data_IF_676191330725
#
_entry.id   IF_676191330725
#
_cell.length_a   1.000
_cell.length_b   1.000
_cell.length_c   1.000
_cell.angle_alpha   90.00
_cell.angle_beta   90.00
_cell.angle_gamma   90.00
#
_symmetry.space_group_name_H-M   'P 1'
#
loop_
_entity.id
_entity.type
_entity.pdbx_description
1 polymer ?
#
# COMPACT_ATOMS: atom_id res chain seq x y z
N UNK A 1 42.94 39.53 -1.32
CA UNK A 1 41.30 39.57 -0.27
C UNK A 1 40.72 38.45 -1.44
N UNK A 2 40.45 37.33 -0.54
CA UNK A 2 39.95 36.00 -1.45
C UNK A 2 38.42 36.12 -1.41
N UNK A 3 37.68 36.41 -2.18
CA UNK A 3 36.01 36.36 -2.52
C UNK A 3 35.89 34.84 -2.57
N UNK A 4 34.83 34.45 -1.42
CA UNK A 4 34.54 33.71 -1.10
C UNK A 4 32.89 33.41 -1.95
N UNK A 5 33.01 32.10 -2.92
CA UNK A 5 31.78 32.00 -3.73
C UNK A 5 30.68 31.14 -2.79
N UNK A 6 29.28 31.39 -3.07
CA UNK A 6 28.55 30.18 -2.31
C UNK A 6 27.61 29.60 -3.34
N UNK A 7 28.64 28.36 -3.81
CA UNK A 7 27.97 27.40 -4.75
C UNK A 7 27.69 26.00 -3.75
N UNK A 8 27.40 25.76 -2.85
CA UNK A 8 27.06 24.23 -2.21
C UNK A 8 26.24 24.57 -1.52
N UNK A 9 24.89 24.80 -2.59
CA UNK A 9 23.62 24.05 -2.05
C UNK A 9 22.38 23.59 -3.23
N UNK A 10 22.89 23.46 -4.19
CA UNK A 10 21.89 23.12 -5.89
C UNK A 10 21.79 22.04 -5.89
N UNK A 11 23.21 20.80 -5.74
CA UNK A 11 23.09 19.49 -6.07
C UNK A 11 22.59 18.53 -5.47
N UNK A 12 21.84 18.78 -4.73
CA UNK A 12 21.32 17.40 -3.46
C UNK A 12 19.86 17.42 -4.26
N UNK A 13 19.27 18.46 -4.58
CA UNK A 13 17.47 18.24 -5.13
C UNK A 13 17.52 17.69 -6.13
N UNK A 14 18.44 17.32 -7.26
CA UNK A 14 18.26 16.36 -8.51
C UNK A 14 17.79 15.00 -8.55
N UNK A 15 19.10 14.54 -7.70
CA UNK A 15 19.11 13.20 -7.61
C UNK A 15 18.18 12.82 -7.02
N UNK A 16 17.79 13.06 -6.09
CA UNK A 16 16.53 12.54 -4.68
C UNK A 16 15.00 12.64 -5.80
N UNK A 17 14.83 13.44 -6.74
CA UNK A 17 13.60 13.71 -7.14
C UNK A 17 13.82 12.60 -8.33
N UNK A 18 14.67 12.66 -9.18
CA UNK A 18 15.00 11.30 -10.30
C UNK A 18 14.65 10.16 -9.46
N UNK A 19 15.27 9.69 -8.61
CA UNK A 19 14.90 8.76 -7.70
C UNK A 19 13.78 8.41 -7.65
N UNK A 20 12.96 9.66 -7.12
CA UNK A 20 11.41 8.79 -6.70
C UNK A 20 10.48 8.61 -8.10
N UNK A 21 10.96 9.49 -8.65
CA UNK A 21 10.40 9.17 -9.90
C UNK A 21 10.59 8.16 -10.72
N UNK A 22 11.88 7.49 -10.55
CA UNK A 22 11.71 5.89 -11.14
C UNK A 22 11.70 5.23 -10.45
N UNK A 23 11.15 5.20 -8.59
CA UNK A 23 9.75 4.29 -8.25
C UNK A 23 8.80 4.07 -8.23
N UNK A 24 8.46 5.75 -8.75
CA UNK A 24 6.85 5.39 -9.18
C UNK A 24 6.36 5.05 -10.21
N UNK A 25 7.49 5.07 -10.97
CA UNK A 25 7.35 4.78 -12.58
C UNK A 25 7.23 2.97 -12.35
N UNK A 26 8.25 2.24 -11.72
CA UNK A 26 8.52 0.69 -11.36
C UNK A 26 7.22 0.29 -10.43
N UNK A 27 6.69 1.13 -9.58
CA UNK A 27 5.54 0.51 -9.33
C UNK A 27 4.37 0.57 -10.32
N UNK A 28 3.99 1.37 -10.91
CA UNK A 28 3.26 1.34 -12.09
C UNK A 28 2.75 0.26 -13.58
N UNK A 29 4.93 0.32 -13.24
CA UNK A 29 5.14 -1.01 -14.07
C UNK A 29 4.94 -2.23 -13.68
N UNK A 30 5.00 -2.21 -12.51
CA UNK A 30 5.07 -4.03 -12.61
C UNK A 30 3.33 -4.27 -11.72
N UNK A 31 2.50 -3.34 -11.33
CA UNK A 31 1.39 -3.37 -11.04
C UNK A 31 0.05 -3.71 -12.55
N UNK A 32 0.70 -2.94 -13.55
CA UNK A 32 0.01 -3.40 -15.14
C UNK A 32 1.12 -4.76 -15.36
N UNK A 33 1.96 -5.11 -15.46
CA UNK A 33 2.49 -6.34 -15.68
C UNK A 33 1.62 -7.73 -14.29
N UNK A 34 1.15 -7.35 -13.80
CA UNK A 34 0.16 -8.24 -12.63
C UNK A 34 -1.20 -8.36 -12.92
N UNK A 35 -1.61 -6.87 -13.32
CA UNK A 35 -3.31 -7.14 -14.01
C UNK A 35 -2.86 -7.72 -15.37
N UNK A 36 -1.87 -7.76 -16.22
CA UNK A 36 -2.38 -8.12 -16.90
C UNK A 36 -1.92 -9.48 -17.50
N UNK A 37 -0.87 -10.46 -16.41
CA UNK A 37 -1.03 -11.38 -16.43
C UNK A 37 -2.34 -12.56 -15.62
N UNK A 38 -3.28 -11.49 -14.96
CA UNK A 38 -4.41 -11.74 -14.32
C UNK A 38 -5.38 -12.23 -15.41
N UNK A 39 -5.44 -11.01 -16.29
CA UNK A 39 -6.25 -10.85 -17.64
C UNK A 39 -6.28 -11.34 -18.45
N UNK A 40 -5.08 -12.14 -18.22
CA UNK A 40 -4.26 -13.01 -19.54
C UNK A 40 -5.01 -14.31 -19.27
N UNK A 41 -4.78 -14.87 -17.74
CA UNK A 41 -5.44 -15.71 -17.04
C UNK A 41 -6.66 -16.26 -16.73
N UNK A 42 -7.83 -15.27 -16.46
CA UNK A 42 -9.03 -15.13 -15.87
C UNK A 42 -10.26 -14.20 -16.82
N UNK A 43 -9.44 -13.13 -17.62
CA UNK A 43 -10.18 -12.43 -18.44
C UNK A 43 -11.23 -12.80 -19.37
N UNK A 44 -12.21 -12.37 -19.27
CA UNK A 44 -13.50 -13.03 -20.14
C UNK A 44 -13.50 -14.60 -19.68
N UNK A 45 -13.27 -15.15 -18.71
CA UNK A 45 -13.19 -16.70 -18.78
C UNK A 45 -14.26 -17.14 -17.34
N UNK A 46 -14.65 -18.30 -17.46
CA UNK A 46 -15.81 -18.31 -16.02
C UNK A 46 -14.99 -19.09 -15.15
N UNK A 47 -13.50 -19.15 -14.80
CA UNK A 47 -12.15 -19.30 -14.37
C UNK A 47 -12.16 -18.58 -13.16
N UNK A 48 -12.82 -18.74 -11.89
CA UNK A 48 -12.17 -18.15 -10.47
C UNK A 48 -10.87 -17.53 -10.35
N UNK A 49 -10.62 -16.84 -10.29
CA UNK A 49 -9.40 -16.17 -9.80
C UNK A 49 -9.47 -16.09 -7.99
N UNK A 50 -8.59 -17.08 -7.28
CA UNK A 50 -8.91 -17.56 -6.05
C UNK A 50 -7.32 -17.16 -5.25
N UNK A 51 -7.31 -17.22 -3.57
CA UNK A 51 -5.98 -17.16 -3.24
C UNK A 51 -4.85 -17.75 -3.42
N UNK A 52 -5.36 -18.75 -4.37
CA UNK A 52 -4.49 -20.22 -3.89
C UNK A 52 -3.40 -19.84 -5.72
N UNK A 53 -3.37 -18.60 -6.20
CA UNK A 53 -3.14 -18.61 -7.51
C UNK A 53 -1.99 -17.56 -7.52
N UNK A 54 -0.84 -17.65 -7.95
CA UNK A 54 -0.19 -16.99 -7.63
C UNK A 54 -0.11 -15.25 -8.29
N UNK A 55 -1.23 -15.60 -9.35
CA UNK A 55 -1.14 -13.86 -10.06
C UNK A 55 -1.76 -12.99 -9.33
N UNK A 56 -2.85 -13.87 -8.54
CA UNK A 56 -3.78 -13.07 -7.50
C UNK A 56 -2.62 -12.54 -6.58
N UNK A 57 -2.13 -13.17 -5.97
CA UNK A 57 -1.71 -12.89 -5.09
C UNK A 57 -0.32 -11.90 -5.29
N UNK A 58 0.35 -11.93 -6.49
CA UNK A 58 1.11 -10.99 -7.12
C UNK A 58 0.39 -9.16 -7.32
N UNK A 59 -1.45 -9.49 -7.99
CA UNK A 59 -1.47 -8.42 -8.36
C UNK A 59 -2.00 -8.10 -6.86
N UNK A 60 -2.85 -8.71 -5.75
CA UNK A 60 -2.82 -7.85 -4.48
C UNK A 60 -1.55 -7.31 -4.08
N UNK A 61 -0.33 -7.80 -3.94
CA UNK A 61 0.92 -7.36 -3.27
C UNK A 61 1.09 -6.55 -4.55
N UNK A 62 1.21 -5.85 -5.38
CA UNK A 62 1.27 -5.05 -6.37
C UNK A 62 0.46 -3.47 -6.04
N UNK A 63 -0.77 -3.73 -5.82
CA UNK A 63 -1.69 -3.03 -5.15
C UNK A 63 -1.20 -2.68 -3.92
N UNK A 64 -0.96 -3.23 -3.31
CA UNK A 64 -0.32 -3.06 -2.07
C UNK A 64 0.41 -2.07 -1.74
N UNK A 65 1.47 -2.51 -2.56
CA UNK A 65 2.71 -1.62 -2.71
C UNK A 65 2.56 0.04 -2.86
N UNK A 66 1.56 -0.11 -4.18
CA UNK A 66 0.98 1.58 -4.48
C UNK A 66 0.23 1.97 -3.41
N UNK A 67 -0.41 1.00 -3.22
CA UNK A 67 -1.28 1.90 -1.81
C UNK A 67 -0.02 2.58 -0.11
N UNK A 68 0.47 1.92 -0.39
CA UNK A 68 2.10 2.53 0.84
C UNK A 68 3.22 2.99 0.28
N UNK A 69 3.04 3.26 -0.96
CA UNK A 69 4.26 4.09 -1.74
C UNK A 69 3.91 5.92 -0.71
N UNK A 70 4.90 6.15 0.39
CA UNK A 70 5.07 7.32 0.20
C UNK A 70 4.14 8.01 1.57
N UNK A 71 3.37 7.00 2.11
CA UNK A 71 1.98 6.75 3.18
C UNK A 71 2.68 7.83 4.03
N UNK A 72 2.60 8.57 4.88
CA UNK A 72 3.27 9.07 6.05
C UNK A 72 3.21 8.52 7.55
N UNK A 73 4.46 8.44 7.69
CA UNK A 73 4.60 8.00 9.09
C UNK A 73 3.82 8.52 10.19
N UNK A 74 3.11 8.15 10.88
CA UNK A 74 2.53 8.52 12.27
C UNK A 74 3.02 9.48 12.74
N UNK A 75 3.17 10.70 13.37
CA UNK A 75 4.06 11.85 14.00
C UNK A 75 3.69 11.58 15.25
N UNK A 76 2.46 11.12 15.85
CA UNK A 76 2.60 10.57 17.46
C UNK A 76 3.66 9.78 17.78
N UNK A 77 4.18 9.16 17.14
CA UNK A 77 5.94 8.87 17.43
C UNK A 77 6.70 9.78 17.67
N UNK A 78 6.76 11.14 17.78
CA UNK A 78 7.74 12.25 18.11
C UNK A 78 7.29 12.82 19.84
N UNK A 79 5.80 12.56 19.99
CA UNK A 79 5.22 13.28 21.50
C UNK A 79 5.67 11.81 22.41
N UNK A 80 5.96 10.36 21.99
CA UNK A 80 5.73 8.99 22.39
C UNK A 80 7.06 9.11 23.49
N UNK A 81 8.08 9.81 23.38
CA UNK A 81 9.20 9.37 24.38
C UNK A 81 8.44 9.60 25.50
N UNK A 82 8.03 10.86 25.59
CA UNK A 82 7.15 10.92 27.07
C UNK A 82 6.32 9.72 27.95
N UNK A 83 6.09 8.70 27.05
CA UNK A 83 4.70 8.25 27.32
C UNK A 83 5.32 6.28 27.58
N UNK A 84 6.39 5.76 26.76
CA UNK A 84 6.88 5.08 26.78
C UNK A 84 7.54 4.58 28.97
N UNK A 85 7.35 5.59 29.38
CA UNK A 85 7.88 5.00 31.23
C UNK A 85 6.54 4.57 31.89
N UNK A 86 5.27 4.56 31.11
CA UNK A 86 4.20 4.69 31.56
C UNK A 86 3.73 2.48 31.71
N UNK A 87 4.19 2.11 30.74
CA UNK A 87 4.21 0.15 30.96
C UNK A 87 2.49 0.37 29.83
N UNK A 88 1.48 1.25 29.14
CA UNK A 88 0.56 1.31 29.01
C UNK A 88 0.75 1.40 27.32
N UNK A 89 -0.11 0.00 26.92
CA UNK A 89 -0.63 -0.78 25.36
C UNK A 89 0.52 -0.45 23.78
N UNK A 90 0.85 -1.89 23.85
CA UNK A 90 1.06 -1.44 22.46
C UNK A 90 -0.17 -0.92 21.38
N UNK A 91 -0.41 -0.27 21.41
CA UNK A 91 -1.37 0.19 20.38
C UNK A 91 -0.44 0.22 19.08
N UNK A 92 -0.89 -0.75 18.29
CA UNK A 92 -0.44 -0.73 16.72
C UNK A 92 -0.91 0.00 15.93
N UNK A 93 -0.13 1.39 15.91
CA UNK A 93 -0.41 2.60 15.03
C UNK A 93 0.79 2.22 14.12
N UNK A 94 0.62 1.06 12.96
CA UNK A 94 1.17 1.12 12.30
C UNK A 94 0.66 2.11 10.81
N UNK A 95 1.22 3.21 10.40
CA UNK A 95 0.63 3.94 9.60
C UNK A 95 0.72 3.07 7.96
N UNK A 96 -0.39 1.97 8.10
CA UNK A 96 -1.24 1.59 6.78
C UNK A 96 -2.28 1.83 5.93
N UNK A 97 -2.39 1.56 5.29
CA UNK A 97 -3.21 2.46 3.75
C UNK A 97 -4.81 2.46 3.70
N UNK A 98 -5.02 1.02 5.24
CA UNK A 98 -6.13 1.48 5.74
C UNK A 98 -6.80 2.79 6.29
N UNK A 99 -5.84 2.86 7.15
CA UNK A 99 -6.11 4.62 7.76
C UNK A 99 -6.19 5.62 6.95
N UNK A 100 -6.12 5.49 5.54
CA UNK A 100 -6.66 5.97 4.06
C UNK A 100 -8.09 5.91 3.76
N UNK A 101 -7.92 3.81 3.68
CA UNK A 101 -9.14 3.76 3.11
C UNK A 101 -10.55 3.86 3.45
N UNK A 102 -10.37 3.61 4.77
CA UNK A 102 -11.25 3.59 5.83
C UNK A 102 -12.39 4.92 5.73
N UNK A 103 -11.63 6.48 5.43
CA UNK A 103 -12.12 7.56 5.03
C UNK A 103 -13.19 7.80 3.80
N UNK A 104 -13.22 6.91 2.95
CA UNK A 104 -14.15 6.68 2.01
C UNK A 104 -15.00 5.19 2.35
N UNK A 105 -14.76 4.99 3.04
CA UNK A 105 -16.09 4.05 3.67
C UNK A 105 -17.34 4.69 4.10
N UNK A 106 -18.68 3.89 3.73
CA UNK A 106 -19.54 4.32 4.31
C UNK A 106 -19.49 3.86 6.00
N UNK A 107 -20.36 4.20 6.55
CA UNK A 107 -20.74 3.61 8.04
C UNK A 107 -20.68 1.94 8.11
N UNK A 108 -21.63 1.83 7.36
CA UNK A 108 -22.14 0.14 7.26
C UNK A 108 -21.16 -0.83 6.60
N UNK A 109 -20.27 -0.58 5.84
CA UNK A 109 -18.80 -0.61 5.09
C UNK A 109 -17.95 -0.93 6.03
N UNK A 110 -17.73 0.02 6.78
CA UNK A 110 -16.72 -0.01 7.72
C UNK A 110 -17.08 -0.66 9.10
N UNK A 111 -18.40 -0.76 9.67
CA UNK A 111 -18.51 -1.89 10.45
C UNK A 111 -17.94 -3.20 10.36
N UNK A 112 -18.57 -3.35 9.01
CA UNK A 112 -18.36 -5.34 8.57
C UNK A 112 -17.17 -5.39 8.57
N UNK A 113 -16.52 -4.24 8.08
CA UNK A 113 -14.95 -4.28 7.97
C UNK A 113 -14.11 -4.71 9.53
N UNK A 114 -15.02 -4.37 10.52
CA UNK A 114 -14.30 -3.74 11.70
C UNK A 114 -14.32 -4.99 12.74
N UNK A 115 -15.40 -5.44 12.49
CA UNK A 115 -16.26 -7.05 12.92
C UNK A 115 -15.72 -8.26 12.26
N UNK A 116 -14.38 -8.02 11.27
CA UNK A 116 -13.42 -9.28 11.02
C UNK A 116 -12.90 -9.65 12.14
N UNK A 117 -13.35 -11.23 12.19
CA UNK A 117 -12.42 -12.07 13.16
C UNK A 117 -11.12 -12.29 13.05
N UNK A 118 -10.88 -12.68 11.99
CA UNK A 118 -8.92 -12.71 11.51
C UNK A 118 -7.79 -11.51 11.46
N UNK A 119 -8.72 -11.17 10.39
CA UNK A 119 -8.12 -9.66 9.89
C UNK A 119 -8.40 -8.78 10.78
N UNK A 120 -7.85 -8.37 11.95
CA UNK A 120 -8.46 -7.86 13.36
C UNK A 120 -7.53 -6.81 13.32
N UNK A 121 -6.15 -6.68 12.18
CA UNK A 121 -5.36 -5.40 12.82
C UNK A 121 -5.29 -4.72 11.68
N UNK A 122 -4.91 -3.19 11.38
CA UNK A 122 -5.37 -2.40 10.67
C UNK A 122 -4.90 -2.50 9.21
N UNK A 123 -3.72 -3.43 9.12
CA UNK A 123 -2.89 -4.11 8.10
C UNK A 123 -3.99 -4.86 7.35
N UNK A 124 -4.32 -5.94 8.19
CA UNK A 124 -5.20 -6.80 7.54
C UNK A 124 -6.90 -6.81 7.60
N UNK A 125 -6.87 -5.42 7.95
CA UNK A 125 -8.25 -4.71 7.33
C UNK A 125 -8.14 -3.88 5.88
N UNK A 126 -7.29 -3.15 5.84
CA UNK A 126 -6.86 -2.93 4.62
C UNK A 126 -6.75 -4.11 3.22
N UNK A 127 -6.11 -5.17 3.69
CA UNK A 127 -6.08 -6.27 2.85
C UNK A 127 -7.42 -6.71 2.91
N UNK A 128 -8.07 -6.85 3.49
CA UNK A 128 -9.78 -7.61 3.57
C UNK A 128 -10.11 -6.30 2.97
N UNK A 129 -10.39 -5.59 2.67
CA UNK A 129 -10.96 -4.51 1.60
C UNK A 129 -10.54 -4.57 0.63
N UNK A 130 -9.03 -4.86 0.00
CA UNK A 130 -8.63 -5.03 -1.27
C UNK A 130 -9.29 -5.90 -2.00
N UNK A 131 -9.33 -7.07 -1.21
CA UNK A 131 -9.95 -8.05 -1.93
C UNK A 131 -11.55 -8.14 -2.05
N UNK A 132 -12.24 -7.38 -0.74
CA UNK A 132 -13.66 -7.13 -1.19
C UNK A 132 -13.61 -6.26 -2.29
N UNK A 133 -12.61 -4.99 -2.65
CA UNK A 133 -13.16 -4.58 -3.36
C UNK A 133 -13.07 -5.33 -4.92
N UNK A 134 -12.24 -6.33 -5.17
CA UNK A 134 -11.83 -7.09 -6.48
C UNK A 134 -13.10 -7.73 -6.45
N UNK A 135 -13.51 -8.67 -5.56
CA UNK A 135 -14.88 -9.28 -5.53
C UNK A 135 -16.34 -8.71 -6.31
N UNK A 136 -16.34 -7.41 -5.49
CA UNK A 136 -17.17 -6.58 -5.62
C UNK A 136 -17.89 -5.36 -7.15
N UNK A 137 -15.84 -5.98 -7.80
CA UNK A 137 -15.83 -4.70 -8.97
C UNK A 137 -15.59 -3.36 -8.75
N UNK A 138 -15.30 -2.98 -7.39
CA UNK A 138 -16.02 -1.86 -6.95
C UNK A 138 -14.19 -0.75 -6.74
N UNK A 139 -13.21 -1.51 -7.50
CA UNK A 139 -11.99 -1.02 -6.83
C UNK A 139 -11.48 0.64 -7.68
N UNK A 140 -12.38 0.52 -9.10
CA UNK A 140 -12.13 1.38 -10.23
C UNK A 140 -13.09 2.83 -9.53
N UNK A 141 -14.01 2.15 -8.99
CA UNK A 141 -15.13 3.92 -8.42
C UNK A 141 -14.41 3.82 -7.15
N UNK A 142 -14.00 3.42 -6.19
CA UNK A 142 -12.67 3.60 -5.20
C UNK A 142 -11.59 4.49 -5.68
N UNK A 143 -11.11 4.17 -6.88
CA UNK A 143 -10.05 5.01 -7.36
C UNK A 143 -10.34 6.34 -7.42
N UNK A 144 -11.67 6.86 -8.98
CA UNK A 144 -12.26 7.95 -8.69
C UNK A 144 -12.34 8.64 -7.50
N UNK A 145 -12.81 8.19 -6.63
CA UNK A 145 -13.46 8.59 -5.45
C UNK A 145 -12.34 8.98 -4.65
N UNK A 146 -11.47 8.19 -4.37
CA UNK A 146 -9.93 8.89 -3.12
C UNK A 146 -9.43 9.81 -4.44
N UNK A 147 -9.21 9.58 -5.51
CA UNK A 147 -8.12 10.43 -6.27
C UNK A 147 -8.79 11.74 -6.52
N UNK A 148 -9.98 12.08 -6.36
CA UNK A 148 -10.98 13.55 -6.41
C UNK A 148 -10.86 14.14 -4.93
N UNK A 149 -10.58 13.01 -4.02
CA UNK A 149 -10.47 13.76 -2.29
C UNK A 149 -8.88 14.32 -2.09
N UNK A 150 -8.19 15.32 -3.00
CA UNK A 150 -7.36 15.75 -2.69
C UNK A 150 -6.92 16.29 -1.60
N UNK A 151 -7.53 16.94 -0.59
CA UNK A 151 -7.80 17.20 0.67
C UNK A 151 -7.33 15.76 1.83
N UNK A 152 -7.79 15.06 1.61
CA UNK A 152 -7.73 13.41 2.87
C UNK A 152 -6.24 13.14 2.04
N UNK A 153 -5.86 13.15 0.31
CA UNK A 153 -4.54 12.54 0.16
C UNK A 153 -3.37 13.06 0.57
N UNK A 154 -3.46 14.27 0.71
CA UNK A 154 -2.25 15.05 1.18
C UNK A 154 -2.36 14.73 3.13
N UNK A 155 -3.39 14.66 3.68
CA UNK A 155 -3.12 14.33 4.92
C UNK A 155 -2.75 13.06 5.37
N UNK A 156 -2.37 11.79 4.36
CA UNK A 156 -2.15 10.19 4.48
C UNK A 156 -0.84 10.39 3.61
N UNK A 157 -0.45 11.25 2.31
CA UNK A 157 0.74 10.54 1.61
C UNK A 157 1.63 11.93 1.63
N UNK A 158 3.09 11.48 1.57
CA UNK A 158 3.96 12.73 1.58
C UNK A 158 3.86 13.09 0.11
N UNK A 159 4.36 14.77 -0.45
CA UNK A 159 4.30 15.01 -1.56
C UNK A 159 5.15 13.77 -2.67
N UNK A 160 5.79 12.75 -2.95
CA UNK A 160 6.84 11.68 -3.65
C UNK A 160 6.01 10.73 -3.54
N UNK A 161 4.75 10.56 -2.69
CA UNK A 161 3.74 9.52 -2.92
C UNK A 161 3.44 9.09 -4.19
N UNK A 162 2.59 7.77 -4.27
CA UNK A 162 2.35 7.61 -5.60
C UNK A 162 1.15 8.35 -5.70
N UNK A 163 0.28 8.31 -4.71
CA UNK A 163 -0.97 8.87 -5.07
C UNK A 163 -1.06 10.40 -5.26
N UNK A 164 0.16 10.93 -4.70
CA UNK A 164 0.16 12.56 -5.34
C UNK A 164 0.67 13.09 -6.54
N UNK A 165 1.42 11.90 -7.53
CA UNK A 165 1.67 11.82 -9.01
C UNK A 165 0.30 11.64 -9.72
N UNK A 166 -0.16 12.72 -10.50
CA UNK A 166 -1.83 12.91 -11.16
C UNK A 166 -1.19 11.93 -12.27
N UNK A 167 -0.31 12.68 -13.09
CA UNK A 167 0.00 11.48 -14.42
C UNK A 167 -0.12 10.04 -14.23
N UNK A 168 0.69 9.33 -13.34
CA UNK A 168 0.48 7.96 -13.10
C UNK A 168 -0.25 7.61 -12.21
N UNK A 169 -0.93 8.45 -11.26
CA UNK A 169 -2.47 7.65 -10.53
C UNK A 169 -3.36 8.18 -10.92
N UNK A 170 -3.70 8.88 -12.21
CA UNK A 170 -4.84 8.85 -13.29
C UNK A 170 -5.20 7.34 -13.96
N UNK A 171 -3.97 6.72 -13.59
CA UNK A 171 -3.92 5.34 -14.53
C UNK A 171 -4.60 4.00 -13.76
N UNK A 172 -4.45 4.37 -12.60
CA UNK A 172 -4.95 3.48 -11.65
C UNK A 172 -6.99 2.87 -11.92
N UNK A 173 -7.44 3.93 -12.24
CA UNK A 173 -8.59 3.44 -12.48
C UNK A 173 -9.06 2.97 -13.75
N UNK A 174 -8.32 3.18 -14.67
CA UNK A 174 -8.20 2.30 -16.23
C UNK A 174 -7.74 0.79 -15.79
N UNK A 175 -6.88 0.85 -14.67
CA UNK A 175 -6.19 -0.40 -14.55
C UNK A 175 -7.21 -1.74 -13.71
N UNK A 176 -7.84 -0.90 -12.92
CA UNK A 176 -8.70 -1.42 -12.16
C UNK A 176 -10.19 -1.84 -13.11
N UNK A 177 -10.00 -1.09 -14.42
CA UNK A 177 -11.37 -1.16 -15.04
C UNK A 177 -11.10 -2.68 -15.98
N UNK A 178 -9.93 -2.77 -16.22
CA UNK A 178 -9.46 -3.97 -16.84
C UNK A 178 -9.84 -5.48 -15.84
N UNK A 179 -9.79 -5.05 -15.19
CA UNK A 179 -10.09 -6.20 -13.75
C UNK A 179 -11.91 -6.30 -14.01
N UNK A 180 -11.83 -5.51 -14.12
CA UNK A 180 -14.22 -5.89 -14.10
C UNK A 180 -14.22 -7.00 -14.77
N UNK A 181 -13.33 -7.96 -16.00
CA UNK A 181 -13.41 -8.87 -16.60
C UNK A 181 -13.29 -10.24 -15.73
N UNK A 182 -13.19 -9.87 -14.82
CA UNK A 182 -12.52 -11.40 -14.26
C UNK A 182 -13.38 -11.58 -12.88
N UNK A 183 -13.67 -12.93 -12.70
CA UNK A 183 -14.60 -13.02 -11.29
C UNK A 183 -13.55 -13.40 -10.19
N UNK A 184 -13.42 -12.49 -9.89
CA UNK A 184 -13.17 -13.39 -8.13
C UNK A 184 -13.65 -13.81 -7.03
N UNK A 185 -12.69 -14.95 -6.47
CA UNK A 185 -13.55 -15.26 -5.14
C UNK A 185 -12.25 -15.37 -3.96
N UNK A 186 -12.14 -14.14 -3.47
CA UNK A 186 -11.04 -14.15 -2.44
C UNK A 186 -11.57 -14.05 -1.18
N UNK A 187 -10.74 -14.70 -0.47
CA UNK A 187 -11.77 -14.72 1.39
C UNK A 187 -10.92 -13.50 2.09
N UNK A 188 -12.30 -12.74 2.21
CA UNK A 188 -11.79 -11.52 2.86
C UNK A 188 -11.73 -11.87 4.69
N UNK A 189 -11.84 -12.25 5.57
CA UNK A 189 -11.63 -12.66 6.76
C UNK A 189 -10.88 -13.76 6.17
N UNK A 190 -9.50 -13.38 6.21
CA UNK A 190 -8.53 -14.04 6.20
C UNK A 190 -7.29 -13.96 7.36
N UNK A 191 -6.43 -15.14 7.55
CA UNK A 191 -5.83 -15.22 8.42
C UNK A 191 -4.16 -14.27 7.84
N UNK A 192 -4.04 -13.60 8.63
CA UNK A 192 -2.98 -12.35 8.43
C UNK A 192 -1.00 -13.20 8.28
N UNK A 193 -1.29 -13.97 7.00
CA UNK A 193 0.01 -14.54 7.06
C UNK A 193 1.18 -13.53 7.12
N UNK A 194 2.03 -13.44 8.53
CA UNK A 194 2.85 -13.20 9.62
C UNK A 194 4.42 -13.34 7.70
N UNK A 195 4.50 -12.24 7.27
CA UNK A 195 5.53 -11.67 6.56
C UNK A 195 6.33 -11.87 7.55
N UNK A 196 7.17 -13.10 8.02
CA UNK A 196 8.59 -12.75 8.95
C UNK A 196 9.67 -11.90 8.36
N UNK A 197 9.85 -10.81 8.90
CA UNK A 197 10.90 -10.04 8.85
C UNK A 197 12.04 -10.56 9.53
N UNK A 198 12.32 -12.13 8.85
CA UNK A 198 13.80 -12.35 9.24
C UNK A 198 14.66 -11.06 9.22
N UNK A 199 14.62 -10.32 10.38
CA UNK A 199 16.59 -9.82 9.91
C UNK A 199 17.68 -10.34 10.04
N UNK A 200 18.46 -10.45 8.85
CA UNK A 200 19.84 -11.13 8.72
C UNK A 200 20.44 -11.01 10.11
N UNK A 201 20.75 -11.73 10.85
CA UNK A 201 22.49 -11.30 11.38
C UNK A 201 23.25 -12.78 11.22
N UNK A 202 24.74 -12.68 10.40
CA UNK A 202 25.47 -13.26 10.35
C UNK A 202 26.09 -13.86 11.00
N UNK A 203 26.30 -15.42 10.80
CA UNK A 203 27.82 -16.20 10.88
C UNK A 203 29.05 -15.35 11.73
N UNK A 204 29.43 -16.06 12.81
CA UNK A 204 30.63 -16.72 12.93
C UNK A 204 30.89 -17.60 13.84
N UNK A 205 31.07 -18.69 14.52
CA UNK A 205 32.41 -19.12 15.19
C UNK A 205 32.54 -19.21 16.76
N UNK A 206 32.07 -20.06 17.49
CA UNK A 206 33.21 -20.42 18.46
C UNK A 206 32.68 -22.00 19.17
N UNK A 207 33.82 -22.84 18.25
CA UNK A 207 34.24 -24.28 18.86
C UNK A 207 33.81 -25.03 19.77
N UNK A 208 34.20 -26.02 19.58
CA UNK A 208 34.55 -27.28 21.08
C UNK A 208 33.73 -27.53 22.36
N UNK A 209 33.22 -28.83 22.06
CA UNK A 209 33.36 -29.93 23.22
C UNK A 209 32.84 -31.48 22.59
#
# INVERSE_FOLDING_TARGET
>A
MFVTSPQKQIMSGQGQQHSTENERQHLIDRLLDAVKQCQVRFGGKTDLATDGDSRVVCLLTQFEAVFQHGFKKSRVSAFRQVGQAAGIVKLDSDSVFWNFVKGHLGKLELDRFLALEKATTDAGRGRAWLRSALNEHSLERYFHHMLGNKTLLSQFYEKEAFFMDEERASMLPMTAAVLSSILFALTVDNEETKHCTTGTTTDNQQRCA
#
